data_IF_918092378100
#
_entry.id   IF_918092378100
#
_cell.length_a   1.000
_cell.length_b   1.000
_cell.length_c   1.000
_cell.angle_alpha   90.00
_cell.angle_beta   90.00
_cell.angle_gamma   90.00
#
_symmetry.space_group_name_H-M   'P 1'
#
loop_
_entity.id
_entity.type
_entity.pdbx_description
1 polymer ?
#
# COMPACT_ATOMS: atom_id res chain seq x y z
N UNK A 1 -2.16 19.69 -14.11
CA UNK A 1 -0.66 19.77 -14.25
C UNK A 1 -0.82 19.63 -12.16
N UNK A 2 0.12 18.72 -12.10
CA UNK A 2 0.52 18.33 -10.60
C UNK A 2 0.67 19.75 -9.86
N UNK A 3 0.03 19.74 -8.58
CA UNK A 3 0.99 21.15 -7.90
C UNK A 3 1.95 20.24 -7.18
N UNK A 4 2.71 20.99 -6.72
CA UNK A 4 4.12 20.37 -5.25
C UNK A 4 3.05 19.91 -4.36
N UNK A 5 2.48 20.91 -3.88
CA UNK A 5 1.31 20.64 -2.44
C UNK A 5 0.73 19.47 -2.43
N UNK A 6 -0.07 19.47 -3.44
CA UNK A 6 -0.69 17.79 -4.04
C UNK A 6 -0.40 16.75 -3.72
N UNK A 7 1.19 16.33 -4.76
CA UNK A 7 2.00 15.49 -4.23
C UNK A 7 2.13 15.16 -3.06
N UNK A 8 2.91 16.09 -2.19
CA UNK A 8 3.18 16.23 -0.98
C UNK A 8 2.12 15.56 0.31
N UNK A 9 0.59 15.81 0.12
CA UNK A 9 -0.04 15.73 0.92
C UNK A 9 -0.45 14.02 0.62
N UNK A 10 -0.86 13.66 -1.14
CA UNK A 10 -0.90 12.41 -1.33
C UNK A 10 0.03 11.31 -0.88
N UNK A 11 1.77 11.94 -0.62
CA UNK A 11 2.22 11.18 -0.14
C UNK A 11 2.45 11.06 1.64
N UNK A 12 2.32 11.55 1.72
CA UNK A 12 2.00 12.05 3.57
C UNK A 12 0.90 11.48 3.82
N UNK A 13 -0.67 11.26 3.43
CA UNK A 13 -1.82 10.83 3.42
C UNK A 13 -1.29 9.21 3.26
N UNK A 14 -0.52 8.52 2.03
CA UNK A 14 -0.21 7.35 1.89
C UNK A 14 0.75 6.48 2.77
N UNK A 15 1.65 7.40 3.62
CA UNK A 15 2.82 7.09 4.24
C UNK A 15 1.95 6.69 5.28
N UNK A 16 0.96 7.51 6.18
CA UNK A 16 0.26 7.59 7.20
C UNK A 16 -1.02 6.20 7.14
N UNK A 17 -1.31 6.36 5.65
CA UNK A 17 -2.57 5.17 6.14
C UNK A 17 -1.22 3.34 6.33
N UNK A 18 -0.04 3.35 5.38
CA UNK A 18 0.29 2.28 5.72
C UNK A 18 1.20 2.18 6.94
N UNK A 19 1.49 3.24 7.71
CA UNK A 19 1.81 3.15 8.94
C UNK A 19 0.70 2.21 9.85
N UNK A 20 -0.69 3.07 9.88
CA UNK A 20 -1.64 2.64 10.52
C UNK A 20 -2.27 1.44 10.23
N UNK A 21 -1.94 0.96 8.70
CA UNK A 21 -2.63 -0.37 8.74
C UNK A 21 -1.66 -1.89 8.74
N UNK A 22 -0.30 -1.34 8.81
CA UNK A 22 0.84 -2.32 9.50
C UNK A 22 1.27 -2.57 10.79
N UNK A 23 0.81 -1.35 11.68
CA UNK A 23 0.97 -1.40 12.98
C UNK A 23 -0.35 -1.99 13.70
N UNK A 24 -1.73 -1.77 13.41
CA UNK A 24 -2.67 -1.60 14.26
C UNK A 24 -3.90 -3.17 13.19
N UNK A 25 -4.04 -3.60 11.80
CA UNK A 25 -4.59 -3.95 11.44
C UNK A 25 -6.40 -3.99 10.81
N UNK A 26 -6.06 -1.95 11.14
CA UNK A 26 -7.46 -1.58 11.11
C UNK A 26 -7.17 -1.39 9.23
N UNK A 27 -6.56 -1.56 8.63
CA UNK A 27 -6.89 -1.31 7.39
C UNK A 27 -7.55 -2.29 6.79
N UNK A 28 -8.18 -2.90 7.07
CA UNK A 28 -9.31 -3.99 6.41
C UNK A 28 -10.30 -3.35 7.26
N UNK A 29 -10.54 -2.71 8.22
CA UNK A 29 -11.96 -1.83 8.86
C UNK A 29 -12.06 -0.85 8.51
N UNK A 30 -11.48 0.43 8.09
CA UNK A 30 -11.34 1.24 7.30
C UNK A 30 -11.46 1.26 5.81
N UNK A 31 -12.11 0.60 5.00
CA UNK A 31 -12.97 0.65 3.97
C UNK A 31 -11.44 1.00 2.65
N UNK A 32 -9.98 0.47 2.76
CA UNK A 32 -9.07 0.11 2.63
C UNK A 32 -9.18 0.60 0.82
N UNK A 33 -9.26 0.61 -0.04
CA UNK A 33 -9.18 0.92 -1.54
C UNK A 33 -9.77 2.35 -1.58
N UNK A 34 -11.11 1.90 -1.03
CA UNK A 34 -12.16 3.08 -1.48
C UNK A 34 -12.04 4.60 -0.77
N UNK A 35 -11.60 3.96 0.12
CA UNK A 35 -11.29 4.91 1.34
C UNK A 35 -10.00 6.09 0.76
N UNK A 36 -8.85 5.19 -0.18
CA UNK A 36 -7.80 5.58 -0.02
C UNK A 36 -8.11 6.88 -1.66
N UNK A 37 -8.69 6.07 -2.46
CA UNK A 37 -9.41 6.52 -3.29
C UNK A 37 -10.11 7.94 -3.29
N UNK A 38 -10.92 8.39 -2.22
CA UNK A 38 -11.38 9.41 -1.64
C UNK A 38 -10.66 10.47 -1.30
N UNK A 39 -9.82 10.03 -0.13
CA UNK A 39 -9.10 10.78 0.20
C UNK A 39 -8.17 11.72 -1.05
N UNK A 40 -7.30 10.66 -2.02
CA UNK A 40 -6.60 10.88 -2.90
C UNK A 40 -7.30 12.14 -3.45
N UNK A 41 -8.51 11.62 -4.15
CA UNK A 41 -9.60 12.15 -4.87
C UNK A 41 -9.88 13.59 -4.03
N UNK A 42 -10.23 13.88 -3.25
CA UNK A 42 -10.35 15.28 -2.18
C UNK A 42 -9.19 16.02 -2.38
N UNK A 43 -7.50 15.47 -2.38
CA UNK A 43 -6.36 16.00 -2.27
C UNK A 43 -6.21 16.72 -3.69
N UNK A 44 -6.56 15.83 -4.82
CA UNK A 44 -6.58 16.22 -6.29
C UNK A 44 -7.72 16.92 -6.84
N UNK A 45 -8.70 17.11 -6.22
CA UNK A 45 -9.96 18.19 -6.31
C UNK A 45 -11.17 17.52 -7.31
N UNK A 46 -11.03 16.32 -7.44
CA UNK A 46 -11.71 15.21 -8.18
C UNK A 46 -12.11 14.02 -7.16
N UNK A 47 -13.00 14.51 -6.63
CA UNK A 47 -13.78 12.98 -5.65
C UNK A 47 -14.58 12.11 -6.49
N UNK A 48 -14.75 12.14 -7.87
CA UNK A 48 -16.21 11.05 -8.48
C UNK A 48 -14.78 10.77 -8.91
N UNK A 49 -13.82 10.73 -9.58
CA UNK A 49 -12.55 10.17 -10.04
C UNK A 49 -12.09 9.10 -8.80
N UNK A 50 -11.81 9.52 -7.94
CA UNK A 50 -11.47 9.22 -6.54
C UNK A 50 -12.32 7.79 -5.99
N UNK A 51 -13.72 8.07 -6.03
CA UNK A 51 -14.67 7.13 -5.59
C UNK A 51 -14.48 6.25 -6.96
N UNK A 52 -14.95 6.54 -8.00
CA UNK A 52 -14.80 5.61 -9.76
C UNK A 52 -13.64 4.67 -9.66
N UNK A 53 -12.76 5.39 -9.52
CA UNK A 53 -11.27 4.02 -9.31
C UNK A 53 -11.10 3.19 -7.97
N UNK A 54 -11.33 4.12 -6.82
CA UNK A 54 -11.23 3.17 -5.15
C UNK A 54 -12.74 2.34 -5.12
N UNK A 55 -14.11 2.61 -5.83
CA UNK A 55 -15.02 1.10 -6.22
C UNK A 55 -14.06 0.31 -6.92
N UNK A 56 -13.83 0.49 -8.24
CA UNK A 56 -13.62 -0.42 -9.27
C UNK A 56 -12.49 -0.90 -8.35
N UNK A 57 -11.43 -0.75 -8.05
CA UNK A 57 -10.47 -1.86 -7.53
C UNK A 57 -10.71 -2.44 -6.04
N UNK A 58 -11.42 -1.54 -5.20
CA UNK A 58 -12.44 -2.31 -4.39
C UNK A 58 -12.91 -3.65 -4.49
N UNK A 59 -13.89 -3.53 -5.85
CA UNK A 59 -14.93 -4.91 -6.61
C UNK A 59 -14.19 -5.65 -7.10
N UNK A 60 -13.19 -5.40 -7.12
CA UNK A 60 -12.33 -6.63 -8.14
C UNK A 60 -11.94 -7.29 -7.42
N UNK A 61 -12.49 -8.86 -7.65
CA UNK A 61 -12.72 -10.03 -7.37
C UNK A 61 -11.12 -11.05 -7.12
N UNK A 62 -10.43 -10.12 -7.79
CA UNK A 62 -8.24 -10.42 -7.42
C UNK A 62 -8.17 -9.28 -6.17
N UNK A 63 -8.61 -8.74 -5.90
CA UNK A 63 -8.24 -7.91 -4.58
C UNK A 63 -8.34 -8.46 -3.37
N UNK A 64 -8.64 -9.95 -2.87
CA UNK A 64 -8.51 -10.58 -1.99
C UNK A 64 -6.52 -10.68 -1.44
N UNK A 65 -6.01 -9.69 -0.69
CA UNK A 65 -5.01 -9.65 0.17
C UNK A 65 -3.85 -9.56 -0.07
N UNK A 66 -3.46 -10.27 -1.27
CA UNK A 66 -2.11 -10.02 -1.74
C UNK A 66 -1.28 -9.64 -3.52
N UNK A 67 -2.08 -10.06 -4.17
CA UNK A 67 -1.84 -9.40 -6.10
C UNK A 67 -2.89 -9.21 -6.84
N UNK A 68 -2.94 -7.65 -7.01
CA UNK A 68 -2.07 -6.84 -6.71
C UNK A 68 -2.34 -5.61 -5.63
N UNK A 69 -1.37 -5.03 -5.10
CA UNK A 69 -1.73 -3.95 -4.28
C UNK A 69 -2.34 -2.72 -4.80
N UNK A 70 -3.62 -3.32 -4.70
CA UNK A 70 -4.53 -2.07 -5.50
C UNK A 70 -4.56 -0.27 -4.80
N UNK A 71 -4.26 -0.59 -3.40
CA UNK A 71 -4.23 0.31 -2.58
C UNK A 71 -3.11 1.36 -2.99
N UNK A 72 -2.12 0.82 -3.45
CA UNK A 72 -1.25 1.77 -4.00
C UNK A 72 -1.45 2.22 -5.23
N UNK A 73 -2.34 1.28 -6.15
CA UNK A 73 -2.61 1.44 -7.30
C UNK A 73 -3.48 2.78 -7.33
N UNK A 74 -4.80 2.22 -6.10
CA UNK A 74 -5.73 4.12 -6.57
C UNK A 74 -5.25 5.15 -6.34
N UNK A 75 -4.23 5.33 -5.17
CA UNK A 75 -3.62 6.13 -5.03
C UNK A 75 -2.94 7.31 -6.40
N UNK A 76 -2.03 6.37 -6.41
CA UNK A 76 -1.64 6.31 -8.17
C UNK A 76 -2.36 6.54 -8.98
N UNK A 77 -3.29 5.90 -9.42
CA UNK A 77 -4.56 6.04 -10.28
C UNK A 77 -5.08 7.16 -10.37
N UNK A 78 -5.68 7.50 -9.18
CA UNK A 78 -6.62 8.53 -8.66
C UNK A 78 -5.82 10.17 -9.27
N UNK A 79 -4.41 10.17 -8.29
CA UNK A 79 -3.74 11.25 -8.89
C UNK A 79 -3.57 11.40 -10.65
N UNK A 80 -3.62 10.57 -11.29
CA UNK A 80 -3.21 10.44 -12.72
C UNK A 80 -4.58 10.55 -13.30
N UNK A 81 -5.21 9.72 -13.02
CA UNK A 81 -6.66 10.10 -13.19
C UNK A 81 -7.53 11.66 -13.36
N UNK A 82 -7.20 12.10 -12.07
CA UNK A 82 -7.59 13.68 -12.05
C UNK A 82 -7.26 14.79 -12.71
N UNK A 83 -5.60 14.51 -13.74
CA UNK A 83 -5.41 15.10 -14.46
C UNK A 83 -5.43 14.83 -15.75
N UNK A 84 -4.86 13.40 -16.02
CA UNK A 84 -5.16 13.12 -17.46
C UNK A 84 -6.48 11.92 -18.02
N UNK A 85 -7.29 12.27 -16.97
CA UNK A 85 -8.77 11.67 -17.27
C UNK A 85 -8.67 9.94 -16.65
N UNK A 86 -10.18 9.37 -16.02
CA UNK A 86 -10.39 8.04 -15.56
C UNK A 86 -9.66 7.05 -16.40
N UNK A 87 -9.32 6.69 -17.60
CA UNK A 87 -8.84 5.43 -18.57
C UNK A 87 -7.58 5.73 -17.96
N UNK A 88 -7.36 6.48 -18.62
CA UNK A 88 -5.33 7.00 -18.07
C UNK A 88 -5.18 6.60 -16.46
N UNK A 89 -5.58 7.03 -15.68
CA UNK A 89 -5.72 6.81 -14.20
C UNK A 89 -6.10 5.34 -13.66
N UNK A 90 -7.19 4.36 -14.59
CA UNK A 90 -7.05 3.28 -14.17
C UNK A 90 -6.06 2.39 -14.69
N UNK A 91 -5.51 2.59 -15.87
CA UNK A 91 -4.42 2.14 -16.74
C UNK A 91 -3.24 2.33 -16.01
N UNK A 92 -2.64 3.37 -15.38
CA UNK A 92 -1.91 3.63 -14.39
C UNK A 92 -1.66 2.67 -13.45
N UNK A 93 -3.10 2.84 -12.79
CA UNK A 93 -3.00 2.41 -11.60
C UNK A 93 -2.92 0.95 -11.61
N UNK A 94 -3.30 0.08 -12.16
CA UNK A 94 -3.42 -1.21 -12.36
C UNK A 94 -1.99 -1.78 -13.01
N UNK A 95 -0.98 -1.43 -13.67
CA UNK A 95 0.17 -1.13 -13.69
C UNK A 95 1.01 -0.85 -12.56
N UNK A 96 0.84 0.21 -11.66
CA UNK A 96 1.88 0.17 -10.40
C UNK A 96 1.16 -0.63 -9.24
N UNK A 97 -0.26 -1.33 -9.31
CA UNK A 97 -0.65 -2.23 -8.58
C UNK A 97 0.32 -3.40 -8.51
N UNK A 98 0.33 -4.14 -9.64
CA UNK A 98 1.09 -5.01 -9.70
C UNK A 98 2.75 -4.73 -9.84
N UNK A 99 3.12 -3.82 -10.08
CA UNK A 99 5.01 -3.40 -10.06
C UNK A 99 5.23 -3.13 -8.26
N UNK A 100 4.13 -2.97 -7.69
CA UNK A 100 4.05 -2.72 -6.33
C UNK A 100 3.74 -3.98 -5.54
N UNK A 101 2.83 -4.95 -5.74
CA UNK A 101 2.99 -6.70 -5.58
C UNK A 101 3.96 -7.01 -5.58
N UNK A 102 5.30 -6.90 -6.65
CA UNK A 102 6.03 -7.58 -7.11
C UNK A 102 7.22 -7.15 -5.79
N UNK A 103 7.32 -5.68 -5.32
CA UNK A 103 7.91 -5.42 -4.38
C UNK A 103 7.52 -5.92 -2.83
N UNK A 104 6.26 -6.11 -2.81
CA UNK A 104 5.76 -6.80 -1.36
C UNK A 104 5.84 -8.11 -1.44
N UNK A 105 6.17 -8.70 -2.41
CA UNK A 105 6.12 -10.53 -2.57
C UNK A 105 8.22 -10.52 -1.95
N UNK A 106 8.87 -9.25 -3.14
CA UNK A 106 10.11 -9.01 -2.09
C UNK A 106 10.63 -9.22 -1.17
N UNK A 107 9.69 -8.25 -0.26
CA UNK A 107 9.82 -7.49 1.00
C UNK A 107 9.61 -8.91 1.67
N UNK A 108 8.62 -9.34 1.71
CA UNK A 108 8.29 -10.95 2.52
C UNK A 108 8.97 -11.49 2.47
N UNK A 109 9.85 -12.30 1.27
CA UNK A 109 10.86 -12.72 1.47
C UNK A 109 11.69 -12.83 1.93
N UNK A 110 12.56 -11.37 1.86
CA UNK A 110 13.47 -11.04 2.98
C UNK A 110 13.17 -10.83 4.11
N UNK A 111 11.93 -10.53 4.72
CA UNK A 111 11.60 -10.69 6.01
C UNK A 111 11.36 -11.85 6.32
N UNK A 112 10.62 -12.92 5.58
CA UNK A 112 11.22 -14.22 6.18
C UNK A 112 12.58 -15.10 6.47
N UNK A 113 13.17 -14.44 5.76
CA UNK A 113 14.87 -14.95 5.98
C UNK A 113 15.03 -14.76 7.43
N UNK A 114 14.76 -13.09 7.96
CA UNK A 114 15.12 -12.89 9.30
C UNK A 114 14.37 -13.68 10.04
N UNK A 115 12.83 -13.73 10.10
CA UNK A 115 11.82 -14.68 11.11
C UNK A 115 12.89 -15.74 11.22
N UNK A 116 13.39 -16.36 10.09
CA UNK A 116 14.20 -18.21 10.37
C UNK A 116 15.21 -17.58 10.70
N UNK A 117 15.81 -16.86 10.99
CA UNK A 117 17.09 -16.77 11.58
C UNK A 117 16.35 -16.50 13.17
N UNK A 118 15.54 -15.66 13.25
CA UNK A 118 15.40 -15.80 15.00
C UNK A 118 15.07 -16.97 15.40
N UNK A 119 14.08 -17.57 14.75
CA UNK A 119 13.21 -18.97 15.00
C UNK A 119 14.58 -19.99 15.32
N UNK A 120 15.91 -19.85 14.49
CA UNK A 120 16.99 -20.49 14.86
C UNK A 120 17.92 -20.49 15.93
N UNK A 121 17.27 -18.98 16.58
CA UNK A 121 18.09 -18.36 17.32
C UNK A 121 17.25 -18.70 18.81
N UNK A 122 16.11 -18.98 18.97
CA UNK A 122 15.05 -19.16 19.82
C UNK A 122 15.39 -20.79 19.74
N UNK A 123 15.76 -21.91 19.10
CA UNK A 123 15.90 -22.97 18.93
C UNK A 123 17.14 -22.93 19.97
N UNK A 124 17.86 -21.88 20.04
CA UNK A 124 19.91 -22.11 20.49
C UNK A 124 18.65 -21.43 21.85
N UNK A 125 18.14 -21.50 22.56
CA UNK A 125 17.87 -20.42 23.80
C UNK A 125 18.65 -19.28 23.69
N UNK A 126 18.89 -18.96 22.59
CA UNK A 126 19.66 -17.06 22.29
C UNK A 126 18.14 -16.17 22.31
N UNK A 127 17.56 -15.71 23.42
CA UNK A 127 16.58 -14.81 23.36
C UNK A 127 16.99 -13.75 22.34
N UNK A 128 18.03 -13.35 23.24
CA UNK A 128 18.77 -11.86 22.56
C UNK A 128 19.00 -11.46 21.48
N UNK A 129 19.95 -12.79 20.75
CA UNK A 129 19.79 -13.36 19.12
C UNK A 129 18.82 -13.21 18.36
N UNK A 130 17.63 -13.50 18.91
CA UNK A 130 16.09 -13.68 18.07
C UNK A 130 16.17 -12.25 18.04
N UNK A 131 15.92 -11.91 19.33
CA UNK A 131 15.27 -10.19 19.00
C UNK A 131 16.04 -9.27 18.47
N UNK A 132 17.16 -9.39 18.33
CA UNK A 132 18.56 -8.67 17.15
C UNK A 132 17.68 -8.81 15.76
N UNK A 133 17.57 -10.01 15.47
CA UNK A 133 16.82 -10.62 13.87
C UNK A 133 15.43 -10.02 13.86
N UNK A 134 14.88 -9.89 14.83
CA UNK A 134 13.48 -9.80 14.58
C UNK A 134 13.66 -8.26 14.65
N UNK A 135 14.47 -7.32 15.17
CA UNK A 135 14.17 -6.10 14.77
C UNK A 135 14.85 -5.31 13.70
N UNK A 136 15.87 -6.52 12.99
CA UNK A 136 16.88 -6.13 11.35
C UNK A 136 15.23 -6.62 10.81
N UNK A 137 14.25 -7.38 10.91
CA UNK A 137 13.62 -7.88 9.72
C UNK A 137 12.12 -6.65 9.50
N UNK A 138 12.18 -6.08 11.22
CA UNK A 138 10.80 -5.25 11.05
C UNK A 138 11.13 -3.48 10.64
N UNK A 139 12.37 -3.72 10.11
CA UNK A 139 12.97 -2.39 10.05
C UNK A 139 12.22 -2.23 8.21
N UNK A 140 11.47 -0.95 8.50
CA UNK A 140 10.97 -0.72 7.07
C UNK A 140 11.56 0.05 5.80
#
# INVERSE_FOLDING_TARGET
MFSIPQMVLVTLWFTFYNLLTSGTGLGLAAGGVVLNGLVVGAIMGDISTGFYLGGTYELNPLGGSTVPNYNMGVVVGVAFGAVAGVETGMAVGIVVATLASTLDVLAKMVGSFFLHKAQDAVGKKNIKGAMNWIRLGFWP
#
